data_IF_010919501065
#
_entry.id   IF_010919501065
#
_cell.length_a   1.000
_cell.length_b   1.000
_cell.length_c   1.000
_cell.angle_alpha   90.00
_cell.angle_beta   90.00
_cell.angle_gamma   90.00
#
_symmetry.space_group_name_H-M   'P 1'
#
loop_
_entity.id
_entity.type
_entity.pdbx_description
1 polymer ?
#
# COMPACT_ATOMS: atom_id res chain seq x y z
N UNK A 1 -8.46 7.30 2.92
CA UNK A 1 -7.43 6.89 2.30
C UNK A 1 -5.69 7.12 2.57
N UNK A 2 -5.05 6.13 1.68
CA UNK A 2 -3.65 6.64 2.02
C UNK A 2 -2.83 7.05 1.01
N UNK A 3 -2.50 8.13 1.02
CA UNK A 3 -1.62 8.86 0.01
C UNK A 3 -0.11 8.94 0.24
N UNK A 4 0.79 8.33 -1.09
CA UNK A 4 1.66 8.50 -1.39
C UNK A 4 2.53 8.59 -2.35
N UNK A 5 3.31 9.17 -2.60
CA UNK A 5 4.47 9.02 -3.75
C UNK A 5 4.51 7.89 -4.45
N UNK A 6 5.25 7.59 -5.84
CA UNK A 6 5.71 6.32 -6.73
C UNK A 6 6.45 6.20 -5.63
N UNK A 7 7.79 7.04 -5.67
CA UNK A 7 8.98 6.49 -5.24
C UNK A 7 8.76 6.40 -4.15
N UNK A 8 7.79 6.89 -3.28
CA UNK A 8 7.82 6.08 -1.93
C UNK A 8 7.12 4.83 -1.82
N UNK A 9 6.29 4.28 -2.72
CA UNK A 9 5.65 3.15 -2.59
C UNK A 9 6.69 2.14 -3.27
N UNK A 10 7.40 2.21 -4.16
CA UNK A 10 8.40 1.45 -4.81
C UNK A 10 9.29 1.42 -4.13
N UNK A 11 9.96 2.08 -3.07
CA UNK A 11 10.61 2.05 -2.01
C UNK A 11 10.48 1.01 -1.08
N UNK A 12 8.96 0.80 -0.77
CA UNK A 12 8.24 0.07 0.02
C UNK A 12 8.16 -1.57 -0.23
N UNK A 13 7.49 -1.03 -1.48
CA UNK A 13 7.84 -2.39 -2.24
C UNK A 13 8.48 -3.43 -2.10
N UNK A 14 10.35 -2.81 -2.53
CA UNK A 14 11.43 -3.17 -2.52
C UNK A 14 11.76 -3.64 -1.13
N UNK A 15 11.31 -3.35 0.21
CA UNK A 15 11.32 -3.36 1.15
C UNK A 15 10.45 -4.86 1.59
N UNK A 16 9.95 -4.92 0.88
CA UNK A 16 8.89 -6.09 1.57
C UNK A 16 9.11 -7.61 0.02
N UNK A 17 10.07 -7.18 -0.84
CA UNK A 17 10.37 -7.90 -2.05
C UNK A 17 9.68 -8.56 -2.94
N UNK A 18 8.64 -7.02 -3.27
CA UNK A 18 7.86 -6.99 -4.28
C UNK A 18 8.33 -6.47 -5.50
N UNK A 19 9.51 -6.83 -6.21
CA UNK A 19 10.21 -6.26 -6.82
C UNK A 19 9.08 -5.48 -8.56
N UNK A 20 8.32 -6.86 -8.67
CA UNK A 20 7.70 -6.65 -10.00
C UNK A 20 5.99 -5.74 -9.79
N UNK A 21 6.37 -5.42 -8.63
CA UNK A 21 5.47 -4.51 -8.36
C UNK A 21 5.80 -3.56 -8.50
N UNK A 22 7.04 -3.04 -7.89
CA UNK A 22 7.94 -2.04 -7.47
C UNK A 22 8.33 -1.21 -8.99
N UNK A 23 8.52 -2.53 -9.88
CA UNK A 23 8.47 -1.40 -11.13
C UNK A 23 7.44 -1.13 -11.99
N UNK A 24 5.89 -1.56 -11.74
CA UNK A 24 4.84 -1.13 -12.33
C UNK A 24 4.39 0.06 -11.76
N UNK A 25 4.75 0.03 -10.26
CA UNK A 25 3.90 1.42 -9.50
C UNK A 25 4.73 2.91 -10.42
N UNK A 26 6.08 2.95 -10.45
CA UNK A 26 6.64 4.03 -11.30
C UNK A 26 5.75 4.33 -12.40
N UNK A 27 5.41 3.54 -13.47
CA UNK A 27 4.30 3.70 -14.29
C UNK A 27 2.77 3.46 -14.00
N UNK A 28 2.29 3.13 -13.21
CA UNK A 28 0.78 2.58 -13.08
C UNK A 28 0.39 4.11 -13.19
N UNK A 29 -1.49 4.13 -13.60
CA UNK A 29 -1.93 4.80 -14.01
C UNK A 29 -2.92 5.92 -12.59
N UNK A 30 -3.15 7.17 -12.70
CA UNK A 30 -4.15 8.24 -11.73
C UNK A 30 -4.69 7.07 -10.71
N UNK A 31 -5.46 6.58 -11.50
CA UNK A 31 -6.20 5.70 -11.13
C UNK A 31 -6.40 4.10 -10.46
N UNK A 32 -5.02 3.86 -10.24
CA UNK A 32 -4.51 2.67 -10.00
C UNK A 32 -3.77 2.96 -8.47
N UNK A 33 -3.05 4.27 -8.59
CA UNK A 33 -2.64 4.50 -7.30
C UNK A 33 -3.60 4.90 -6.65
N UNK A 34 -4.92 5.53 -6.76
CA UNK A 34 -5.79 6.17 -5.80
C UNK A 34 -6.70 4.43 -5.66
N UNK A 35 -6.89 3.65 -6.10
CA UNK A 35 -7.51 2.18 -5.98
C UNK A 35 -6.19 1.99 -4.70
N UNK A 36 -5.20 1.73 -4.78
CA UNK A 36 -4.05 1.41 -4.02
C UNK A 36 -4.48 2.06 -3.05
N UNK A 37 -4.09 2.87 -3.05
CA UNK A 37 -4.70 3.94 -1.30
C UNK A 37 -5.49 3.79 -0.78
N UNK A 38 -6.51 3.64 -1.42
CA UNK A 38 -8.01 3.17 -0.58
C UNK A 38 -7.50 1.40 -0.01
N UNK A 39 -7.07 0.62 -0.65
CA UNK A 39 -7.29 -0.61 0.20
C UNK A 39 -6.10 -0.69 0.97
N UNK A 40 -4.91 0.19 1.33
CA UNK A 40 -4.21 0.49 2.07
C UNK A 40 -4.87 0.98 3.27
N UNK A 41 -5.57 1.89 2.76
CA UNK A 41 -6.37 2.77 3.99
C UNK A 41 -7.31 1.54 4.83
N UNK A 42 -7.84 0.87 4.02
CA UNK A 42 -8.97 -0.04 4.40
C UNK A 42 -8.11 -1.09 5.41
N UNK A 43 -7.23 -1.99 4.64
CA UNK A 43 -6.20 -3.05 4.90
C UNK A 43 -5.91 -2.60 6.47
N UNK A 44 -5.52 -1.09 6.85
CA UNK A 44 -4.51 -0.40 8.30
C UNK A 44 -5.81 -0.13 9.03
N UNK A 45 -6.78 -0.47 8.65
CA UNK A 45 -7.90 -0.21 9.94
C UNK A 45 -8.81 -1.66 10.49
N UNK A 46 -8.89 -2.61 9.34
CA UNK A 46 -9.46 -3.72 9.24
C UNK A 46 -9.06 -5.00 8.96
N UNK A 47 -7.52 -4.94 7.94
CA UNK A 47 -7.00 -5.82 8.12
C UNK A 47 -6.20 -6.55 9.77
N UNK A 48 -5.09 -7.34 9.64
CA UNK A 48 -4.52 -8.28 10.80
C UNK A 48 -3.63 -7.36 11.52
N UNK A 49 -4.45 -7.78 12.60
CA UNK A 49 -3.82 -6.51 13.59
C UNK A 49 -2.78 -7.68 14.39
N UNK A 50 -1.95 -6.92 15.30
CA UNK A 50 -0.75 -7.75 16.13
C UNK A 50 -1.73 -8.25 17.62
N UNK A 51 -1.37 -9.01 18.11
CA UNK A 51 -1.67 -9.23 19.67
C UNK A 51 -1.74 -8.27 20.92
N UNK A 52 -0.96 -7.74 20.27
CA UNK A 52 -0.15 -5.94 21.25
C UNK A 52 -1.20 -4.93 20.85
N UNK A 53 -2.10 -4.97 19.80
CA UNK A 53 -2.99 -4.06 19.02
C UNK A 53 -2.10 -2.67 18.60
N UNK A 54 -0.74 -3.27 17.98
CA UNK A 54 -0.39 -2.26 17.46
C UNK A 54 -0.73 -2.14 15.92
N UNK A 55 -1.32 -1.04 15.58
CA UNK A 55 -1.39 -0.60 13.99
C UNK A 55 -0.57 -0.63 13.34
N UNK A 56 -0.94 -1.19 11.74
CA UNK A 56 -0.20 -1.77 10.75
C UNK A 56 0.52 -0.58 10.38
N UNK A 57 2.10 -0.54 9.97
CA UNK A 57 3.07 0.20 9.59
C UNK A 57 2.05 0.88 7.77
N UNK A 58 2.11 2.00 7.92
CA UNK A 58 1.76 2.08 6.77
C UNK A 58 2.39 1.97 5.61
N UNK A 59 3.80 1.52 5.38
CA UNK A 59 4.99 0.80 4.23
C UNK A 59 4.23 -0.34 4.14
N UNK A 60 3.85 -1.12 5.24
CA UNK A 60 2.93 -2.54 4.42
C UNK A 60 1.81 -2.32 3.95
N UNK A 61 0.41 -1.93 4.50
CA UNK A 61 -0.22 -1.52 4.29
C UNK A 61 -0.50 -1.24 2.70
N UNK A 62 0.31 -0.31 2.30
CA UNK A 62 0.52 0.08 0.99
C UNK A 62 1.32 -0.80 -0.36
N UNK A 63 2.13 -1.60 0.49
CA UNK A 63 2.47 -2.61 -0.07
C UNK A 63 1.37 -3.52 -0.38
N UNK A 64 0.46 -3.70 0.49
CA UNK A 64 -0.82 -4.91 0.46
C UNK A 64 -1.32 -4.46 -0.81
N UNK A 65 -1.78 -3.16 -0.45
CA UNK A 65 -2.69 -2.59 -1.59
C UNK A 65 -2.15 -2.72 -3.19
N UNK A 66 -0.89 -2.11 -3.41
CA UNK A 66 -0.24 -2.31 -4.80
C UNK A 66 0.03 -4.07 -4.96
N UNK A 67 0.10 -4.82 -4.71
CA UNK A 67 0.06 -6.09 -4.89
C UNK A 67 -1.38 -6.27 -5.27
N UNK A 68 -2.27 -5.95 -4.59
CA UNK A 68 -3.83 -6.33 -4.85
C UNK A 68 -3.92 -5.56 -6.45
N UNK A 69 -3.61 -4.18 -6.25
CA UNK A 69 -3.96 -3.54 -8.02
C UNK A 69 -3.22 -4.07 -8.66
N UNK A 70 -1.94 -4.73 -8.48
CA UNK A 70 -0.94 -4.99 -9.74
C UNK A 70 -1.42 -6.60 -9.99
N UNK A 71 -1.61 -7.50 -9.37
CA UNK A 71 -1.81 -8.44 -9.72
C UNK A 71 -3.55 -8.89 -10.04
N UNK A 72 -4.31 -8.19 -9.23
CA UNK A 72 -5.74 -7.84 -9.29
C UNK A 72 -6.29 -9.12 -8.34
N UNK A 73 -5.54 -9.42 -7.67
CA UNK A 73 -6.20 -10.46 -6.72
C UNK A 73 -5.26 -9.92 -5.26
N UNK A 74 -6.19 -10.42 -4.25
CA UNK A 74 -5.59 -10.61 -2.69
C UNK A 74 -4.62 -11.84 -2.49
N UNK A 75 -3.05 -11.08 -2.10
CA UNK A 75 -1.89 -12.41 -1.56
C UNK A 75 -1.25 -11.92 -0.13
N UNK A 76 -0.53 -13.01 0.31
CA UNK A 76 0.02 -12.15 1.33
C UNK A 76 1.50 -11.50 0.68
N UNK A 77 2.42 -10.47 1.15
CA UNK A 77 3.79 -10.00 0.74
C UNK A 77 4.65 -11.08 0.81
N UNK A 78 5.41 -11.11 0.06
CA UNK A 78 6.73 -11.63 -0.34
C UNK A 78 7.50 -12.09 1.21
N UNK A 79 7.44 -10.86 2.10
CA UNK A 79 8.43 -11.16 3.20
C UNK A 79 7.09 -10.68 3.75
N UNK A 80 6.95 -10.90 4.97
CA UNK A 80 6.34 -10.39 6.79
C UNK A 80 7.34 -9.01 7.17
N UNK A 81 8.31 -8.99 6.86
CA UNK A 81 9.20 -8.10 7.40
C UNK A 81 10.04 -7.45 6.55
N UNK A 82 10.39 -6.17 6.63
CA UNK A 82 11.16 -5.39 5.77
C UNK A 82 12.38 -5.86 5.24
N UNK A 83 13.13 -5.73 4.11
CA UNK A 83 14.42 -5.96 4.46
C UNK A 83 15.00 -4.29 4.77
N UNK A 84 16.25 -4.05 5.22
CA UNK A 84 16.84 -2.73 5.28
C UNK A 84 17.59 -2.56 3.98
N UNK A 85 17.22 -0.96 3.63
CA UNK A 85 17.95 -0.78 2.11
C UNK A 85 18.57 0.58 2.96
N UNK A 86 19.30 1.02 2.09
CA UNK A 86 20.67 1.74 2.16
C UNK A 86 19.79 3.04 2.62
N UNK A 87 20.26 3.97 3.29
CA UNK A 87 19.78 5.13 3.42
C UNK A 87 19.42 6.35 2.03
N UNK A 88 18.30 7.10 1.56
CA UNK A 88 18.33 7.91 0.94
C UNK A 88 19.20 8.96 1.05
N UNK A 89 19.82 10.01 0.47
CA UNK A 89 20.43 11.17 0.29
C UNK A 89 19.04 12.14 0.63
N UNK A 90 19.68 13.34 0.94
CA UNK A 90 18.39 14.60 1.26
C UNK A 90 17.83 14.60 -0.34
N UNK A 91 18.90 14.57 -1.14
CA UNK A 91 18.05 15.33 -2.54
C UNK A 91 17.20 13.94 -3.01
N UNK A 92 17.54 12.85 -3.02
CA UNK A 92 16.77 12.09 -3.68
C UNK A 92 15.21 11.64 -2.75
N UNK A 93 15.43 12.01 -0.81
CA UNK A 93 14.08 12.05 -0.60
C UNK A 93 13.17 13.56 -0.55
N UNK A 94 14.22 14.64 -0.99
CA UNK A 94 13.08 15.48 -1.57
C UNK A 94 12.82 15.41 -2.68
N UNK A 95 13.48 15.07 -4.03
CA UNK A 95 12.86 13.90 -4.83
C UNK A 95 11.80 13.50 -5.35
N UNK A 96 11.56 12.60 -4.16
CA UNK A 96 10.81 11.50 -3.81
C UNK A 96 9.36 12.34 -3.13
N UNK A 97 9.37 13.00 -2.38
CA UNK A 97 8.08 13.92 -1.86
C UNK A 97 7.84 14.78 -2.73
N UNK A 98 8.75 15.18 -3.59
CA UNK A 98 7.93 16.59 -4.79
C UNK A 98 7.66 15.86 -5.97
N UNK A 99 7.31 14.53 -5.80
CA UNK A 99 6.82 13.56 -6.63
C UNK A 99 5.46 14.05 -7.13
N UNK A 100 4.66 13.99 -8.05
CA UNK A 100 3.03 14.22 -7.85
C UNK A 100 1.93 13.60 -8.05
N UNK A 101 1.15 13.70 -6.96
CA UNK A 101 -0.02 12.74 -6.38
C UNK A 101 -1.57 13.12 -6.92
N UNK A 102 -2.22 12.80 -7.45
CA UNK A 102 -3.55 12.68 -7.69
C UNK A 102 -4.08 13.74 -6.46
N UNK A 103 -3.80 14.30 -6.07
CA UNK A 103 -4.43 14.53 -4.61
C UNK A 103 -6.41 15.45 -4.76
N UNK A 104 -6.10 16.02 -6.22
CA UNK A 104 -7.63 16.64 -6.27
C UNK A 104 -8.60 15.60 -6.57
N UNK A 105 -8.26 14.52 -7.19
CA UNK A 105 -9.08 13.08 -7.77
C UNK A 105 -9.63 12.17 -6.14
N UNK A 106 -8.26 12.36 -5.35
CA UNK A 106 -8.34 11.24 -3.80
C UNK A 106 -9.53 11.67 -3.45
N UNK A 107 -10.06 13.49 -3.32
CA UNK A 107 -11.30 13.34 -2.72
C UNK A 107 -12.79 13.22 -3.60
N UNK A 108 -12.54 13.38 -4.70
CA UNK A 108 -13.84 12.67 -5.57
C UNK A 108 -14.33 11.39 -5.41
N UNK A 109 -12.97 10.64 -5.20
CA UNK A 109 -13.65 8.97 -5.31
C UNK A 109 -14.26 8.23 -3.61
N UNK A 110 -15.09 7.06 -3.74
CA UNK A 110 -15.12 6.28 -2.62
C UNK A 110 -14.39 6.04 -1.49
N UNK A 111 -14.29 5.36 -0.14
CA UNK A 111 -13.65 5.53 0.59
C UNK A 111 -12.91 4.09 0.60
N UNK A 112 -13.56 3.61 -0.39
CA UNK A 112 -13.92 1.71 -0.34
C UNK A 112 -13.15 1.26 -1.85
N UNK A 113 -12.85 2.86 -2.86
CA UNK A 113 -12.86 2.75 -4.21
C UNK A 113 -11.45 1.18 -4.80
N UNK A 114 -12.09 0.90 -5.53
CA UNK A 114 -11.20 -0.24 -5.55
C UNK A 114 -11.47 -1.86 -4.74
N UNK A 115 -11.91 -1.36 -4.04
CA UNK A 115 -12.13 -2.87 -2.99
C UNK A 115 -13.19 -3.70 -3.40
N UNK A 116 -13.02 -4.73 -3.60
CA UNK A 116 -13.56 -5.96 -3.77
C UNK A 116 -14.06 -7.26 -2.69
N UNK A 117 -14.88 -7.88 -2.31
CA UNK A 117 -15.34 -8.36 -1.35
C UNK A 117 -14.59 -9.70 -1.23
N UNK A 118 -13.54 -10.37 -2.23
CA UNK A 118 -12.05 -10.92 -2.05
C UNK A 118 -11.45 -10.51 -1.55
N UNK A 119 -11.07 -9.19 -1.69
CA UNK A 119 -10.10 -8.53 -1.11
C UNK A 119 -10.49 -8.34 0.51
N UNK A 120 -11.51 -8.01 0.87
CA UNK A 120 -12.24 -7.95 2.23
C UNK A 120 -12.32 -9.60 2.86
N UNK A 121 -12.37 -10.22 2.19
CA UNK A 121 -12.65 -11.51 3.00
C UNK A 121 -11.22 -11.93 3.32
N UNK A 122 -10.19 -12.17 2.26
CA UNK A 122 -9.05 -12.09 2.27
C UNK A 122 -8.22 -11.83 3.52
N UNK A 123 -8.54 -10.15 3.73
CA UNK A 123 -7.56 -9.64 4.92
C UNK A 123 -8.28 -9.45 5.61
N UNK A 124 -9.67 -9.63 5.94
CA UNK A 124 -10.64 -9.42 7.28
C UNK A 124 -9.81 -9.98 8.70
N UNK A 125 -9.66 -9.57 9.36
CA UNK A 125 -8.89 -9.94 10.50
C UNK A 125 -10.36 -10.39 11.20
N UNK A 126 -10.74 -11.54 11.58
CA UNK A 126 -11.97 -11.65 12.45
C UNK A 126 -11.67 -11.47 14.20
N UNK A 127 -10.43 -10.86 13.86
CA UNK A 127 -10.45 -10.07 15.79
C UNK A 127 -9.96 -11.71 16.54
N UNK A 128 -9.44 -11.47 17.90
CA UNK A 128 -9.70 -12.65 18.63
C UNK A 128 -11.01 -12.66 18.79
N UNK A 129 -11.76 -14.00 18.81
CA UNK A 129 -12.73 -14.59 18.99
C UNK A 129 -12.51 -14.15 20.91
N UNK A 130 -13.51 -13.09 21.02
CA UNK A 130 -14.11 -12.72 22.74
C UNK A 130 -14.05 -13.66 23.27
#
# INVERSE_FOLDING_TARGET
MISATRGLLRRHLVEYGEDAAAEWVVSCTDDELLRLGSIAYWVSLKGPSTPSGASMMIGKALAIGAVCVHEGKPRKLARARRRKLPELSEEERRRIRSEPYPMAASFEIPREYGMTDEIKEFWADPGPAR
#
